data_IF_030947313297
#
_entry.id   IF_030947313297
#
_cell.length_a   1.000
_cell.length_b   1.000
_cell.length_c   1.000
_cell.angle_alpha   90.00
_cell.angle_beta   90.00
_cell.angle_gamma   90.00
#
_symmetry.space_group_name_H-M   'P 1'
#
loop_
_entity.id
_entity.type
_entity.pdbx_description
1 polymer ?
#
# COMPACT_ATOMS: atom_id res chain seq x y z
N UNK A 1 -7.55 -13.43 -3.50
CA UNK A 1 -8.97 -13.52 -2.85
C UNK A 1 -9.91 -13.54 -3.85
N UNK A 2 -11.56 -14.45 -3.49
CA UNK A 2 -11.96 -14.05 -4.19
C UNK A 2 -13.04 -12.38 -3.93
N UNK A 3 -13.66 -11.65 -4.53
CA UNK A 3 -14.75 -10.86 -4.79
C UNK A 3 -15.32 -10.50 -3.62
N UNK A 4 -15.44 -10.02 -2.38
CA UNK A 4 -16.19 -10.51 -1.16
C UNK A 4 -17.36 -10.24 -1.80
N UNK A 5 -18.40 -9.30 -2.08
CA UNK A 5 -19.62 -8.54 -2.42
C UNK A 5 -20.10 -8.07 -3.74
N UNK A 6 -19.26 -8.34 -4.87
CA UNK A 6 -19.58 -7.50 -6.05
C UNK A 6 -20.03 -7.89 -6.97
N UNK A 7 -21.39 -7.18 -7.64
CA UNK A 7 -22.19 -7.52 -8.98
C UNK A 7 -21.77 -6.38 -10.03
N UNK A 8 -21.98 -6.94 -11.14
CA UNK A 8 -21.26 -6.15 -12.30
C UNK A 8 -21.88 -4.56 -11.93
N UNK A 9 -20.92 -3.52 -12.30
CA UNK A 9 -20.88 -2.39 -11.79
C UNK A 9 -20.96 -2.00 -10.44
N UNK A 10 -20.90 -2.60 -9.70
CA UNK A 10 -20.54 -2.28 -7.84
C UNK A 10 -19.12 -2.06 -7.67
N UNK A 11 -18.66 -2.02 -6.47
CA UNK A 11 -17.13 -1.62 -6.42
C UNK A 11 -17.26 -2.14 -4.89
N UNK A 12 -15.83 -3.23 -4.39
CA UNK A 12 -15.29 -3.38 -3.33
C UNK A 12 -14.37 -2.08 -2.90
N UNK A 13 -14.29 -2.38 -1.68
CA UNK A 13 -13.32 -1.58 -0.83
C UNK A 13 -11.88 -2.06 -0.76
N UNK A 14 -11.17 -1.40 -1.30
CA UNK A 14 -9.77 -1.61 -1.21
C UNK A 14 -8.63 -1.30 0.16
N UNK A 15 -7.55 -1.64 0.56
CA UNK A 15 -6.43 -0.76 0.99
C UNK A 15 -5.20 -1.03 0.73
N UNK A 16 -4.26 -0.38 0.00
CA UNK A 16 -3.18 -0.34 -0.05
C UNK A 16 -1.98 0.22 0.80
N UNK A 17 -0.70 -0.56 0.78
CA UNK A 17 0.49 -0.16 1.80
C UNK A 17 1.52 0.19 0.48
N UNK A 18 2.06 1.39 0.01
CA UNK A 18 3.01 1.70 -0.88
C UNK A 18 4.37 2.04 0.22
N UNK A 19 4.94 0.94 0.23
CA UNK A 19 6.41 0.86 1.07
C UNK A 19 7.48 1.38 0.31
N UNK A 20 8.26 2.43 1.16
CA UNK A 20 9.57 2.88 0.03
C UNK A 20 10.58 2.03 1.31
N UNK A 21 11.74 1.81 0.99
CA UNK A 21 13.23 1.13 1.61
C UNK A 21 13.95 1.78 1.76
N UNK A 22 14.38 2.43 2.60
CA UNK A 22 15.49 3.34 2.63
C UNK A 22 16.75 3.10 3.39
N UNK A 23 16.93 1.73 3.97
CA UNK A 23 18.39 1.08 3.92
C UNK A 23 19.51 1.25 2.92
N UNK A 24 19.18 1.63 1.39
CA UNK A 24 20.12 1.68 0.59
C UNK A 24 20.78 3.28 0.34
N UNK A 25 21.73 3.32 -0.95
CA UNK A 25 22.20 4.75 -0.83
C UNK A 25 20.87 5.59 -1.98
N UNK A 26 19.90 5.05 -2.11
CA UNK A 26 18.93 6.29 -2.60
C UNK A 26 17.86 5.47 -1.72
N UNK A 27 16.74 6.06 -1.79
CA UNK A 27 14.84 5.42 -1.39
C UNK A 27 14.54 4.42 -2.57
N UNK A 28 13.82 3.44 -2.26
CA UNK A 28 13.40 2.28 -3.71
C UNK A 28 12.19 2.02 -2.70
N UNK A 29 11.00 1.66 -4.21
CA UNK A 29 10.10 1.27 -4.14
C UNK A 29 9.97 0.33 -3.82
N UNK A 30 9.39 -0.51 -2.84
CA UNK A 30 9.12 -2.44 -2.74
C UNK A 30 7.94 -2.20 -3.61
N UNK A 31 8.03 -3.60 -4.11
CA UNK A 31 6.67 -3.77 -5.08
C UNK A 31 6.60 -5.53 -5.34
N UNK A 32 5.74 -5.90 -5.46
CA UNK A 32 5.85 -7.35 -5.82
C UNK A 32 4.84 -7.88 -7.39
N UNK A 33 5.19 -9.06 -7.87
CA UNK A 33 4.68 -9.16 -9.18
C UNK A 33 2.97 -9.58 -8.67
N UNK A 34 2.29 -9.38 -9.05
CA UNK A 34 0.46 -9.47 -8.93
C UNK A 34 0.37 -10.49 -9.58
N UNK A 35 0.20 -11.76 -9.29
CA UNK A 35 -0.10 -13.04 -10.46
C UNK A 35 -1.59 -12.53 -11.15
N UNK A 36 -2.28 -12.16 -11.07
CA UNK A 36 -3.73 -12.15 -11.86
C UNK A 36 -3.46 -11.08 -12.97
N UNK A 37 -2.95 -9.97 -12.46
CA UNK A 37 -3.06 -8.67 -13.60
C UNK A 37 -1.24 -8.64 -14.30
N UNK A 38 -0.23 -9.39 -13.85
CA UNK A 38 1.06 -9.55 -14.05
C UNK A 38 1.91 -8.77 -14.24
N UNK A 39 1.70 -8.00 -13.33
CA UNK A 39 2.35 -6.13 -13.14
C UNK A 39 2.58 -5.88 -11.59
N UNK A 40 3.93 -5.50 -11.38
CA UNK A 40 4.17 -5.24 -10.38
C UNK A 40 3.19 -4.23 -9.77
N UNK A 41 2.92 -4.19 -8.50
CA UNK A 41 2.17 -3.60 -7.46
C UNK A 41 2.83 -3.48 -6.52
N UNK A 42 1.87 -2.37 -5.21
CA UNK A 42 1.87 -1.51 -4.28
C UNK A 42 1.69 -3.19 -3.72
N UNK A 43 1.41 -3.87 -2.01
CA UNK A 43 0.68 -4.46 -1.46
C UNK A 43 -0.38 -4.55 -1.05
N UNK A 44 -1.50 -4.89 -0.79
CA UNK A 44 -2.62 -5.00 -0.13
C UNK A 44 -3.90 -5.60 -0.87
N UNK A 45 -5.08 -5.18 0.13
CA UNK A 45 -6.28 -6.53 -0.28
C UNK A 45 -7.81 -5.75 -0.40
N UNK A 46 -8.33 -6.60 -0.34
CA UNK A 46 -9.98 -6.12 0.15
C UNK A 46 -10.31 -6.27 1.14
N UNK A 47 -10.96 -4.78 1.69
CA UNK A 47 -10.87 -4.87 3.41
C UNK A 47 -12.41 -5.77 3.39
N UNK A 48 -12.87 -6.94 4.44
CA UNK A 48 -12.87 -7.58 5.10
C UNK A 48 -14.45 -7.22 5.47
N UNK A 49 -15.30 -7.58 5.77
CA UNK A 49 -16.50 -7.08 6.20
C UNK A 49 -16.82 -6.81 7.64
N UNK A 50 -15.54 -7.66 8.13
CA UNK A 50 -15.30 -7.19 9.97
C UNK A 50 -14.21 -6.17 10.12
N UNK A 51 -13.74 -5.78 9.18
CA UNK A 51 -12.14 -4.95 9.76
C UNK A 51 -12.44 -4.16 8.68
N UNK A 52 -10.93 -2.94 9.29
CA UNK A 52 -11.15 -1.55 8.79
C UNK A 52 -9.81 -1.21 7.73
N UNK A 53 -10.31 -0.67 6.96
CA UNK A 53 -8.62 -0.54 5.96
C UNK A 53 -7.31 -0.89 6.76
N UNK A 54 -7.41 -0.11 8.14
CA UNK A 54 -6.09 -0.14 8.79
C UNK A 54 -6.27 -1.36 9.46
N UNK A 55 -6.63 -2.27 9.79
CA UNK A 55 -6.45 -3.53 10.19
C UNK A 55 -6.12 -4.33 8.67
N UNK A 56 -6.98 -4.59 7.45
CA UNK A 56 -6.52 -4.97 6.32
C UNK A 56 -5.05 -4.87 5.62
N UNK A 57 -4.41 -3.30 6.12
CA UNK A 57 -3.31 -3.35 5.80
C UNK A 57 -2.29 -3.83 6.60
N UNK A 58 -2.60 -4.09 7.96
CA UNK A 58 -1.69 -4.78 9.04
C UNK A 58 -1.52 -6.32 8.82
N UNK A 59 -2.64 -6.85 8.09
CA UNK A 59 -2.35 -7.90 7.55
C UNK A 59 -1.59 -8.18 6.50
N UNK A 60 -2.05 -7.64 5.37
CA UNK A 60 -1.65 -7.85 3.93
C UNK A 60 -0.26 -7.89 4.07
N UNK A 61 0.33 -6.51 4.43
CA UNK A 61 1.42 -6.09 4.88
C UNK A 61 2.84 -7.43 5.27
N UNK A 62 1.83 -8.21 6.27
CA UNK A 62 2.48 -9.62 6.54
C UNK A 62 2.31 -10.45 5.75
N UNK A 63 1.40 -10.82 5.46
CA UNK A 63 1.06 -11.77 4.46
C UNK A 63 2.21 -11.76 2.98
N UNK A 64 1.67 -10.82 2.53
CA UNK A 64 2.22 -10.46 1.10
C UNK A 64 3.61 -9.72 1.17
N UNK A 65 4.06 -9.15 2.20
CA UNK A 65 5.59 -8.46 2.19
C UNK A 65 6.41 -9.15 3.25
N UNK A 66 5.67 -9.63 4.05
CA UNK A 66 6.45 -10.26 5.35
C UNK A 66 6.87 -9.52 6.59
N UNK A 67 6.53 -8.10 6.37
CA UNK A 67 7.15 -7.73 7.37
C UNK A 67 6.12 -7.79 9.20
N UNK A 68 6.52 -7.66 10.40
CA UNK A 68 5.88 -7.26 11.41
C UNK A 68 5.26 -5.54 11.25
N UNK A 69 4.35 -5.49 11.30
CA UNK A 69 3.26 -4.04 10.95
C UNK A 69 4.28 -3.08 11.78
N UNK A 70 4.72 -3.34 12.99
CA UNK A 70 5.61 -2.29 13.99
C UNK A 70 6.61 -1.64 13.18
N UNK A 71 7.84 -2.90 12.20
CA UNK A 71 8.91 -2.81 11.63
C UNK A 71 8.57 -1.63 10.29
N UNK A 72 7.32 -0.74 10.52
CA UNK A 72 7.20 0.34 9.12
C UNK A 72 6.93 1.45 9.39
N UNK A 73 6.99 2.82 9.91
CA UNK A 73 7.04 3.97 9.83
C UNK A 73 5.88 4.30 8.55
N UNK A 74 4.43 5.05 9.22
CA UNK A 74 3.95 5.50 8.27
C UNK A 74 4.19 6.95 8.34
N UNK A 75 4.08 7.33 6.94
CA UNK A 75 4.39 9.10 6.43
C UNK A 75 2.91 9.69 7.02
N UNK A 76 2.92 11.05 7.38
CA UNK A 76 1.24 11.44 7.65
C UNK A 76 1.79 12.95 7.15
N UNK A 77 0.94 13.64 6.61
CA UNK A 77 0.51 15.20 6.13
C UNK A 77 0.66 16.15 7.87
N UNK A 78 1.66 16.68 8.07
CA UNK A 78 1.65 17.33 9.38
C UNK A 78 0.56 18.17 9.54
N UNK A 79 0.11 18.83 8.39
CA UNK A 79 -1.52 19.28 8.72
C UNK A 79 -2.56 18.33 8.56
N UNK A 80 -3.09 17.80 9.61
CA UNK A 80 -4.15 16.48 9.50
C UNK A 80 -4.95 16.70 10.40
N UNK A 81 -6.22 15.84 10.46
CA UNK A 81 -7.16 16.08 12.13
C UNK A 81 -6.26 14.37 13.11
N UNK A 82 -5.84 14.66 13.95
CA UNK A 82 -4.97 14.06 14.91
C UNK A 82 -6.01 13.55 15.85
N UNK A 83 -6.78 14.02 16.16
CA UNK A 83 -7.79 13.02 17.15
C UNK A 83 -9.29 13.40 16.82
N UNK A 84 -9.84 12.64 17.38
CA UNK A 84 -11.70 12.73 16.68
C UNK A 84 -12.51 11.76 17.51
N UNK A 85 -12.95 12.24 18.35
CA UNK A 85 -13.86 11.18 19.60
C UNK A 85 -15.51 10.53 18.66
N UNK A 86 -15.34 9.51 19.50
CA UNK A 86 -16.60 8.94 19.27
C UNK A 86 -16.56 8.03 17.89
N UNK A 87 -15.42 8.42 17.19
CA UNK A 87 -15.19 7.18 16.35
C UNK A 87 -13.63 6.54 15.78
N UNK A 88 -13.24 5.88 14.98
CA UNK A 88 -12.17 5.07 14.66
C UNK A 88 -11.74 6.01 13.66
N UNK A 89 -10.42 6.75 13.84
CA UNK A 89 -9.73 7.60 13.45
C UNK A 89 -8.43 6.86 12.37
N UNK A 90 -8.57 6.94 11.17
CA UNK A 90 -7.62 6.42 10.41
C UNK A 90 -6.41 7.54 9.96
N UNK A 91 -5.07 6.93 9.89
CA UNK A 91 -4.47 7.51 8.75
C UNK A 91 -4.76 8.81 7.58
N UNK A 92 -4.18 9.56 8.15
CA UNK A 92 -4.30 10.14 5.95
C UNK A 92 -4.00 9.32 5.21
N UNK A 93 -4.63 9.40 3.90
CA UNK A 93 -4.32 8.54 3.03
C UNK A 93 -3.31 9.36 1.91
N UNK A 94 -2.31 9.18 1.39
CA UNK A 94 -1.98 8.87 0.30
C UNK A 94 -2.02 9.67 -0.72
N UNK A 95 -3.27 8.47 -1.05
CA UNK A 95 -4.10 8.65 -2.55
C UNK A 95 -5.85 7.69 -2.02
N UNK A 96 -7.01 8.17 -2.45
CA UNK A 96 -7.90 7.27 -2.75
C UNK A 96 -8.43 7.43 -4.20
N UNK A 97 -8.65 6.73 -4.52
CA UNK A 97 -8.83 6.51 -5.93
C UNK A 97 -9.93 5.66 -6.71
N UNK A 98 -10.95 5.51 -7.23
CA UNK A 98 -11.40 4.43 -7.89
C UNK A 98 -11.40 4.06 -9.23
N UNK A 99 -11.11 2.46 -10.00
CA UNK A 99 -10.77 1.95 -10.75
C UNK A 99 -11.24 0.84 -11.58
N UNK A 100 -11.75 0.55 -12.90
CA UNK A 100 -11.63 -0.30 -13.25
C UNK A 100 -11.21 -1.79 -12.76
N UNK A 101 -11.87 -2.72 -12.26
CA UNK A 101 -11.06 -4.03 -12.43
C UNK A 101 -11.80 -5.20 -13.16
N UNK A 102 -11.07 -6.26 -13.72
CA UNK A 102 -10.97 -7.15 -14.45
C UNK A 102 -12.72 -7.82 -14.00
N UNK A 103 -13.67 -8.15 -14.80
CA UNK A 103 -14.80 -8.97 -14.26
C UNK A 103 -15.86 -7.74 -13.95
N UNK A 104 -15.89 -6.61 -15.16
CA UNK A 104 -16.93 -5.59 -14.87
C UNK A 104 -17.16 -4.72 -13.75
N UNK A 105 -16.01 -4.92 -12.08
CA UNK A 105 -16.56 -4.18 -11.28
C UNK A 105 -15.39 -3.13 -11.25
N UNK A 106 -15.63 -2.53 -9.91
CA UNK A 106 -14.57 -1.23 -9.38
C UNK A 106 -14.17 -1.69 -7.74
N UNK A 107 -12.79 -1.41 -8.02
CA UNK A 107 -12.32 -0.91 -6.68
C UNK A 107 -12.07 0.68 -6.24
N UNK A 108 -12.53 0.69 -4.64
CA UNK A 108 -12.26 2.03 -4.58
C UNK A 108 -11.03 1.60 -3.34
N UNK A 109 -10.63 2.18 -3.66
CA UNK A 109 -8.81 1.92 -2.87
C UNK A 109 -8.45 3.10 -2.34
N UNK A 110 -7.99 2.91 -1.19
CA UNK A 110 -7.36 3.38 0.07
C UNK A 110 -5.82 3.57 0.66
N UNK A 111 -4.91 4.21 -0.23
CA UNK A 111 -3.66 3.70 -0.14
C UNK A 111 -3.13 4.77 1.04
N UNK A 112 -1.90 3.91 1.89
CA UNK A 112 -1.14 4.56 3.05
C UNK A 112 0.39 4.55 2.72
N UNK A 113 1.26 5.54 2.92
CA UNK A 113 2.32 5.34 2.83
C UNK A 113 3.60 5.28 4.21
N UNK A 114 4.60 4.28 3.61
CA UNK A 114 5.41 3.59 4.50
C UNK A 114 6.78 3.61 4.04
N UNK A 115 7.44 3.90 5.18
CA UNK A 115 8.80 3.44 5.15
C UNK A 115 9.49 2.79 5.65
N UNK A 116 10.41 2.40 5.77
CA UNK A 116 11.51 1.15 6.36
C UNK A 116 12.93 1.18 6.28
N UNK A 117 13.82 1.22 6.66
CA UNK A 117 14.98 0.66 6.93
C UNK A 117 15.45 -0.46 7.10
N UNK A 118 14.77 -1.71 7.10
CA UNK A 118 14.68 -3.04 8.07
C UNK A 118 14.22 -4.06 6.62
N UNK A 119 14.80 -5.34 6.58
CA UNK A 119 14.64 -6.38 6.22
C UNK A 119 13.20 -7.03 6.63
N UNK A 120 12.21 -7.25 5.76
CA UNK A 120 10.96 -8.30 5.87
C UNK A 120 11.45 -9.03 7.52
N UNK A 121 10.78 -8.90 8.67
CA UNK A 121 10.83 -10.31 9.66
C UNK A 121 10.63 -11.78 9.08
N UNK A 122 10.14 -12.06 7.73
CA UNK A 122 9.00 -13.07 7.74
C UNK A 122 9.25 -13.34 6.04
N UNK A 123 9.41 -14.43 5.60
CA UNK A 123 8.84 -14.85 3.95
C UNK A 123 7.17 -14.05 3.51
N UNK A 124 7.04 -13.83 2.53
CA UNK A 124 5.52 -13.73 2.26
C UNK A 124 4.94 -15.04 2.21
N UNK A 125 3.32 -15.12 2.82
CA UNK A 125 2.84 -16.91 3.18
C UNK A 125 2.54 -17.46 1.95
N UNK A 126 2.25 -18.83 2.02
CA UNK A 126 2.06 -19.75 1.23
C UNK A 126 0.91 -19.36 0.37
N UNK A 127 1.15 -18.86 -0.81
CA UNK A 127 0.23 -18.42 -1.87
C UNK A 127 0.33 -17.17 -2.38
N UNK A 128 1.11 -16.52 -1.80
CA UNK A 128 1.80 -15.31 -2.13
C UNK A 128 2.93 -14.80 -3.25
N UNK A 129 2.62 -13.80 -3.76
CA UNK A 129 4.26 -13.94 -4.88
C UNK A 129 5.46 -13.63 -3.97
N UNK A 130 6.25 -14.65 -4.66
CA UNK A 130 7.58 -14.48 -4.00
C UNK A 130 8.54 -13.42 -4.99
N UNK A 131 8.01 -13.10 -6.26
CA UNK A 131 8.73 -12.21 -7.04
C UNK A 131 8.08 -10.61 -6.30
N UNK A 132 8.99 -10.13 -5.25
CA UNK A 132 9.44 -8.79 -4.58
C UNK A 132 10.62 -8.62 -4.99
N UNK A 133 10.30 -6.81 -5.61
CA UNK A 133 11.67 -6.39 -6.36
C UNK A 133 11.46 -4.84 -5.22
N UNK A 134 12.90 -4.27 -5.31
CA UNK A 134 12.96 -2.64 -4.61
C UNK A 134 13.46 -1.96 -5.53
N UNK A 135 13.16 -0.87 -6.16
CA UNK A 135 12.86 -0.21 -7.66
C UNK A 135 13.15 1.28 -7.21
N UNK A 136 14.59 1.58 -7.39
CA UNK A 136 14.89 2.76 -7.78
C UNK A 136 13.88 4.17 -8.36
N UNK A 137 13.86 5.67 -7.75
CA UNK A 137 13.31 6.19 -8.87
C UNK A 137 13.54 5.95 -10.55
N UNK A 138 14.64 6.08 -10.33
CA UNK A 138 15.02 5.89 -12.22
C UNK A 138 14.58 5.24 -12.69
N UNK A 139 14.45 3.67 -12.24
CA UNK A 139 14.17 2.63 -12.71
C UNK A 139 12.88 2.90 -13.05
N UNK A 140 11.53 3.39 -11.34
CA UNK A 140 10.56 3.34 -11.35
C UNK A 140 9.76 4.28 -12.55
N UNK A 141 10.35 5.16 -12.97
CA UNK A 141 10.11 6.23 -14.48
C UNK A 141 10.25 5.81 -15.21
N UNK A 142 11.21 4.90 -15.71
CA UNK A 142 11.52 3.70 -16.55
C UNK A 142 10.61 2.97 -16.89
N UNK A 143 9.90 2.74 -16.00
CA UNK A 143 9.16 1.55 -15.76
C UNK A 143 7.97 1.32 -16.30
N UNK A 144 7.56 0.31 -18.05
CA UNK A 144 6.68 0.68 -18.70
C UNK A 144 5.48 0.28 -18.35
N UNK A 145 4.50 1.05 -18.82
CA UNK A 145 2.88 0.44 -18.56
C UNK A 145 1.89 -0.50 -18.69
N UNK A 146 2.74 -1.71 -19.13
CA UNK A 146 2.34 -3.11 -19.26
C UNK A 146 3.59 -3.60 -18.29
N UNK A 147 4.28 -3.36 -17.31
CA UNK A 147 4.88 -3.73 -16.49
C UNK A 147 4.35 -2.92 -15.00
N UNK A 148 3.76 -1.68 -14.83
CA UNK A 148 3.26 -1.49 -13.80
C UNK A 148 2.38 -0.13 -14.27
N UNK A 149 0.68 -0.80 -13.74
CA UNK A 149 -0.25 0.78 -13.90
C UNK A 149 0.39 1.94 -13.51
N UNK A 150 -0.10 3.24 -14.41
CA UNK A 150 0.26 4.94 -14.48
C UNK A 150 0.02 5.39 -12.59
N UNK A 151 -1.53 4.99 -12.31
CA UNK A 151 -1.69 5.63 -11.23
C UNK A 151 -0.21 4.78 -9.89
N UNK A 152 -0.33 3.16 -9.96
CA UNK A 152 0.86 3.18 -8.67
C UNK A 152 1.72 3.74 -8.92
N UNK A 153 2.77 3.90 -10.46
CA UNK A 153 3.76 4.28 -10.14
C UNK A 153 3.72 5.55 -9.66
N UNK A 154 3.30 7.18 -10.46
CA UNK A 154 2.65 7.82 -9.86
C UNK A 154 2.40 8.11 -8.30
N UNK A 155 2.30 7.42 -8.07
CA UNK A 155 1.59 7.01 -6.30
C UNK A 155 3.07 7.20 -5.82
N UNK A 156 4.14 5.80 -6.48
CA UNK A 156 4.89 5.99 -6.29
C UNK A 156 6.14 7.12 -5.83
N UNK A 157 6.09 7.75 -7.11
CA UNK A 157 6.72 8.82 -7.49
C UNK A 157 6.48 10.13 -6.37
N UNK A 158 5.16 10.30 -6.05
CA UNK A 158 4.57 11.54 -5.41
C UNK A 158 5.41 11.41 -3.88
N UNK A 159 5.73 10.05 -3.47
CA UNK A 159 5.75 9.69 -2.34
C UNK A 159 7.20 9.98 -2.09
N UNK A 160 7.86 9.58 -2.95
CA UNK A 160 9.51 9.61 -2.94
C UNK A 160 9.61 11.54 -3.45
N UNK A 161 9.15 11.95 -3.94
CA UNK A 161 9.39 13.65 -4.11
C UNK A 161 8.72 14.26 -3.41
N UNK A 162 8.07 13.81 -2.67
CA UNK A 162 7.04 14.68 -1.54
C UNK A 162 7.25 14.32 -0.16
N UNK A 163 6.82 13.27 0.17
CA UNK A 163 6.36 12.79 1.35
C UNK A 163 7.49 12.20 2.22
N UNK A 164 8.23 11.75 1.68
CA UNK A 164 9.49 11.35 2.44
C UNK A 164 10.18 12.57 2.87
N UNK A 165 10.02 13.94 2.35
CA UNK A 165 10.86 14.72 2.47
C UNK A 165 10.17 15.90 3.74
N UNK A 166 8.66 15.89 3.34
CA UNK A 166 7.70 16.45 3.93
C UNK A 166 6.72 16.46 4.89
N UNK A 167 6.65 14.84 4.81
CA UNK A 167 5.37 14.37 5.80
C UNK A 167 6.46 13.73 7.20
N UNK A 168 5.19 14.04 8.50
CA UNK A 168 5.64 13.41 9.56
C UNK A 168 6.01 12.21 9.48
N UNK A 169 6.78 11.54 10.30
CA UNK A 169 7.37 9.90 10.47
C UNK A 169 6.96 9.51 11.63
N UNK A 170 5.86 9.06 11.65
CA UNK A 170 4.46 8.68 13.29
C UNK A 170 4.32 6.98 13.12
N UNK A 171 4.43 6.48 13.89
CA UNK A 171 4.25 5.20 14.75
C UNK A 171 3.62 4.63 13.73
N UNK A 172 3.07 3.51 13.26
CA UNK A 172 2.15 2.43 12.93
C UNK A 172 0.80 2.51 14.21
N UNK A 173 1.62 2.38 15.32
CA UNK A 173 0.80 2.13 16.73
C UNK A 173 -0.25 3.52 17.03
N UNK A 174 0.40 4.16 16.18
CA UNK A 174 -0.69 5.23 17.24
C UNK A 174 -1.88 5.56 16.05
N UNK A 175 -2.51 4.73 15.45
CA UNK A 175 -3.37 4.36 15.12
C UNK A 175 -4.09 3.07 15.19
N UNK A 176 -5.41 2.58 15.55
CA UNK A 176 -6.41 1.66 16.30
C UNK A 176 -5.71 0.73 14.95
N UNK A 177 -5.61 -0.63 15.53
CA UNK A 177 -5.45 -1.62 14.43
C UNK A 177 -5.93 -2.85 15.05
#
# INVERSE_FOLDING_TARGET
MPHIHTEPGQHDFTASAFIIRTDGTEPRAMVHMHKKLAKYMQFGGHVELNETPWQTISHEVKEEAGYDFSQLTLLQPEDRIQQQKGVILHPSPVCMNTHAFPGEHHHTDIGYAFMTDQEPSHAPDEGESLDIILITKSELQAMPDSKMSPNVRDTFLYIMDTCLSSWEKVSVDSYEH
#
